data_IF_959331697426
#
_entry.id   IF_959331697426
#
_cell.length_a   1.000
_cell.length_b   1.000
_cell.length_c   1.000
_cell.angle_alpha   90.00
_cell.angle_beta   90.00
_cell.angle_gamma   90.00
#
_symmetry.space_group_name_H-M   'P 1'
#
loop_
_entity.id
_entity.type
_entity.pdbx_description
1 polymer ?
#
# COMPACT_ATOMS: atom_id res chain seq x y z
N UNK A 1 30.34 10.76 1.98
CA UNK A 1 29.13 10.00 2.99
C UNK A 1 27.50 10.37 2.45
N UNK A 2 27.47 9.01 2.11
CA UNK A 2 25.88 8.84 1.25
C UNK A 2 24.78 9.36 2.42
N UNK A 3 24.01 10.30 1.84
CA UNK A 3 22.60 10.85 2.96
C UNK A 3 21.83 9.81 2.90
N UNK A 4 21.55 8.89 4.08
CA UNK A 4 20.99 7.75 4.39
C UNK A 4 19.44 8.62 4.26
N UNK A 5 19.09 8.06 3.31
CA UNK A 5 17.51 8.56 3.36
C UNK A 5 16.76 7.61 3.93
N UNK A 6 15.55 8.00 4.18
CA UNK A 6 14.35 7.47 5.24
C UNK A 6 13.93 6.03 4.38
N UNK A 7 14.09 5.06 6.01
CA UNK A 7 13.98 3.35 5.63
C UNK A 7 12.40 3.47 5.06
N UNK A 8 11.77 2.60 3.55
CA UNK A 8 10.50 2.74 3.36
C UNK A 8 9.60 2.35 4.43
N UNK A 9 9.77 2.08 5.25
CA UNK A 9 8.95 1.91 6.27
C UNK A 9 8.44 3.18 7.13
N UNK A 10 9.21 3.86 7.36
CA UNK A 10 9.39 5.38 7.86
C UNK A 10 8.84 5.95 7.14
N UNK A 11 9.10 5.86 5.74
CA UNK A 11 8.71 6.91 4.32
C UNK A 11 6.96 7.12 4.25
N UNK A 12 6.97 5.78 4.45
CA UNK A 12 5.15 5.68 4.52
C UNK A 12 4.52 6.04 5.25
N UNK A 13 5.04 6.05 6.60
CA UNK A 13 4.23 6.25 7.82
C UNK A 13 4.38 8.02 8.32
N UNK A 14 5.74 8.25 7.63
CA UNK A 14 5.46 10.03 7.41
C UNK A 14 4.50 10.48 6.73
N UNK A 15 3.80 9.50 5.46
CA UNK A 15 2.91 10.36 4.54
C UNK A 15 1.90 9.97 4.83
N UNK A 16 1.49 8.66 5.93
CA UNK A 16 0.37 8.53 6.85
C UNK A 16 -0.39 9.63 7.49
N UNK A 17 1.13 10.47 8.10
CA UNK A 17 0.88 11.56 9.19
C UNK A 17 0.75 12.15 8.61
N UNK A 18 1.49 13.15 7.50
CA UNK A 18 0.59 14.20 6.39
C UNK A 18 -0.44 14.24 6.08
N UNK A 19 -1.00 13.10 6.00
CA UNK A 19 -2.21 12.78 5.30
C UNK A 19 -3.37 13.11 6.64
N UNK A 20 -2.71 12.33 7.63
CA UNK A 20 -3.97 12.35 8.80
C UNK A 20 -3.89 13.60 9.81
N UNK A 21 -2.81 14.46 9.85
CA UNK A 21 -2.95 15.24 9.87
C UNK A 21 -3.22 16.53 9.18
N UNK A 22 -3.51 16.95 8.66
CA UNK A 22 -3.93 17.99 7.70
C UNK A 22 -5.44 17.96 7.98
N UNK A 23 -6.31 19.96 8.01
CA UNK A 23 -7.00 19.86 8.35
C UNK A 23 -7.13 21.54 7.55
N UNK A 24 -8.26 20.95 6.46
CA UNK A 24 -8.47 21.72 5.63
C UNK A 24 -9.66 22.96 5.99
N UNK A 25 -9.98 22.54 7.53
CA UNK A 25 -10.67 24.34 7.39
C UNK A 25 -9.89 24.98 7.94
N UNK A 26 -8.02 24.47 8.30
CA UNK A 26 -7.35 26.14 9.34
C UNK A 26 -6.32 25.73 8.15
N UNK A 27 -5.95 25.24 7.52
CA UNK A 27 -4.87 25.03 6.82
C UNK A 27 -5.13 24.83 5.47
N UNK A 28 -3.95 25.93 4.64
CA UNK A 28 -4.14 25.52 3.18
C UNK A 28 -3.20 24.20 3.24
N UNK A 29 -2.96 23.90 2.01
CA UNK A 29 -2.03 22.28 1.54
C UNK A 29 -0.80 22.63 1.38
N UNK A 30 -0.15 23.96 0.76
CA UNK A 30 0.80 24.30 1.00
C UNK A 30 1.31 24.91 2.55
N UNK A 31 0.98 25.44 3.38
CA UNK A 31 1.18 26.37 4.66
C UNK A 31 0.94 24.45 5.26
N UNK A 32 0.79 23.31 5.55
CA UNK A 32 0.48 22.43 6.15
C UNK A 32 2.18 21.84 5.78
N UNK A 33 2.18 21.64 4.31
CA UNK A 33 3.13 20.75 3.65
C UNK A 33 4.78 21.64 4.77
N UNK A 34 4.71 22.98 4.27
CA UNK A 34 5.53 23.86 4.58
C UNK A 34 5.90 23.57 6.26
N UNK A 35 4.72 23.75 7.29
CA UNK A 35 5.07 22.93 8.79
C UNK A 35 5.61 21.83 9.20
N UNK A 36 4.76 20.80 8.17
CA UNK A 36 5.31 19.40 8.50
C UNK A 36 6.45 19.19 7.94
N UNK A 37 7.09 19.26 7.01
CA UNK A 37 8.19 19.09 6.50
C UNK A 37 9.18 20.31 6.72
N UNK A 38 8.86 21.41 6.88
CA UNK A 38 9.46 22.50 7.48
C UNK A 38 10.96 22.33 7.71
N UNK A 39 10.77 21.47 8.90
CA UNK A 39 12.14 20.61 9.59
C UNK A 39 12.78 19.29 9.13
N UNK A 40 12.55 18.74 7.77
CA UNK A 40 13.14 17.62 7.31
C UNK A 40 14.65 18.60 6.93
N UNK A 41 15.68 17.62 7.18
CA UNK A 41 17.09 17.95 6.58
C UNK A 41 17.50 17.77 5.10
N UNK A 42 17.75 18.73 4.27
CA UNK A 42 17.83 19.12 3.05
C UNK A 42 18.47 17.95 2.34
N UNK A 43 19.57 16.97 3.07
CA UNK A 43 20.19 15.72 2.84
C UNK A 43 19.55 15.10 2.33
N UNK A 44 17.88 14.79 2.64
CA UNK A 44 16.84 13.97 1.73
C UNK A 44 15.73 14.13 1.11
N UNK A 45 16.35 15.03 0.60
CA UNK A 45 15.74 15.78 -0.98
C UNK A 45 14.52 15.28 -1.67
N UNK A 46 15.00 13.91 -2.33
CA UNK A 46 14.81 13.07 -2.73
C UNK A 46 13.31 12.04 -1.47
N UNK A 47 13.04 12.34 -0.54
CA UNK A 47 11.88 11.71 0.26
C UNK A 47 10.97 12.86 0.51
N UNK A 48 11.47 14.12 0.89
CA UNK A 48 10.46 15.07 0.80
C UNK A 48 10.04 15.67 -0.40
N UNK A 49 10.47 15.30 -1.32
CA UNK A 49 9.75 14.87 -2.69
C UNK A 49 8.59 14.22 -2.87
N UNK A 50 9.10 13.16 -2.19
CA UNK A 50 8.21 11.32 -2.70
C UNK A 50 7.13 12.30 -1.44
N UNK A 51 6.99 12.50 -0.29
CA UNK A 51 6.03 13.01 0.70
C UNK A 51 5.24 13.85 0.20
N UNK A 52 5.93 14.96 -0.38
CA UNK A 52 5.20 16.16 -1.56
C UNK A 52 4.39 15.58 -1.85
N UNK A 53 4.90 14.51 -3.64
CA UNK A 53 4.09 13.93 -4.49
C UNK A 53 3.10 13.09 -3.56
N UNK A 54 3.18 12.41 -2.77
CA UNK A 54 2.11 11.57 -2.40
C UNK A 54 1.10 12.43 -1.61
N UNK A 55 1.06 13.43 -0.65
CA UNK A 55 0.32 14.22 -0.32
C UNK A 55 -0.26 14.83 -1.27
N UNK A 56 -0.09 15.73 -1.99
CA UNK A 56 -0.51 16.89 -3.08
C UNK A 56 -1.08 16.08 -3.85
N UNK A 57 -0.69 14.86 -4.56
CA UNK A 57 -1.75 13.89 -5.73
C UNK A 57 -2.86 13.31 -4.66
N UNK A 58 -2.85 12.62 -3.52
CA UNK A 58 -3.87 12.78 -2.61
C UNK A 58 -4.87 13.76 -1.76
N UNK A 59 -4.26 14.90 -2.41
CA UNK A 59 -5.58 15.96 -2.37
C UNK A 59 -6.12 16.37 -3.50
N UNK A 60 -5.22 16.06 -4.84
CA UNK A 60 -5.49 16.50 -6.89
C UNK A 60 -6.44 15.26 -7.04
N UNK A 61 -6.31 13.47 -6.49
CA UNK A 61 -7.24 12.86 -6.74
C UNK A 61 -8.19 12.00 -5.55
N UNK A 62 -8.46 13.04 -4.76
CA UNK A 62 -9.28 12.60 -3.79
C UNK A 62 -10.18 11.96 -3.57
N UNK A 63 -11.05 12.56 -4.88
CA UNK A 63 -12.64 11.97 -5.51
C UNK A 63 -11.68 10.50 -5.94
N UNK A 64 -11.18 10.15 -6.42
CA UNK A 64 -11.09 9.17 -7.28
C UNK A 64 -10.78 7.95 -6.18
N UNK A 65 -9.80 8.51 -5.21
CA UNK A 65 -9.05 7.68 -4.21
C UNK A 65 -10.22 7.19 -3.28
N UNK A 66 -11.34 8.04 -3.48
CA UNK A 66 -12.21 8.00 -2.14
C UNK A 66 -13.41 6.76 -2.96
N UNK A 67 -13.87 7.11 -3.75
CA UNK A 67 -14.52 5.92 -4.56
C UNK A 67 -13.87 4.41 -4.48
N UNK A 68 -12.35 4.60 -4.79
CA UNK A 68 -11.60 3.27 -4.69
C UNK A 68 -12.17 3.11 -3.11
N UNK A 69 -11.53 3.58 -2.35
CA UNK A 69 -11.24 3.47 -0.78
C UNK A 69 -13.25 3.09 -0.40
N UNK A 70 -13.86 3.60 -0.74
CA UNK A 70 -15.45 3.05 -0.71
C UNK A 70 -15.42 1.89 -0.80
N UNK A 71 -15.26 1.63 -1.76
CA UNK A 71 -15.70 0.18 -2.63
C UNK A 71 -14.27 -1.02 -2.03
N UNK A 72 -13.44 -0.53 -1.68
CA UNK A 72 -12.58 -1.57 -1.11
C UNK A 72 -13.13 -2.18 0.36
N UNK A 73 -13.30 -1.20 1.27
CA UNK A 73 -13.92 -0.97 2.35
C UNK A 73 -14.89 -2.06 2.31
N UNK A 74 -16.14 -1.84 1.69
CA UNK A 74 -16.92 -2.25 1.60
C UNK A 74 -16.99 -3.50 1.05
N UNK A 75 -16.09 -4.07 0.42
CA UNK A 75 -15.96 -5.67 -0.24
C UNK A 75 -14.68 -6.37 0.61
N UNK A 76 -14.41 -5.79 0.96
CA UNK A 76 -12.80 -6.21 2.05
C UNK A 76 -12.91 -5.58 2.72
N UNK A 77 -13.98 -4.67 4.27
CA UNK A 77 -13.73 -4.09 5.22
C UNK A 77 -13.71 -5.61 6.53
N UNK A 78 -13.90 -6.69 5.83
CA UNK A 78 -13.43 -7.47 7.26
C UNK A 78 -12.23 -7.60 7.78
N UNK A 79 -11.48 -7.74 6.12
CA UNK A 79 -10.43 -8.09 6.40
C UNK A 79 -9.60 -6.85 6.62
N UNK A 80 -9.82 -5.26 6.49
CA UNK A 80 -9.08 -4.24 6.51
C UNK A 80 -9.72 -3.18 7.97
N UNK A 81 -8.56 -2.52 8.58
CA UNK A 81 -8.64 -1.98 9.88
C UNK A 81 -9.01 -0.15 9.05
N UNK A 82 -10.21 0.27 9.72
CA UNK A 82 -10.47 1.83 9.43
C UNK A 82 -9.42 2.68 10.00
N UNK A 83 -8.87 2.42 10.93
CA UNK A 83 -7.13 2.91 10.92
C UNK A 83 -6.45 3.07 9.89
N UNK A 84 -6.45 2.00 8.95
CA UNK A 84 -5.61 2.11 7.99
C UNK A 84 -5.93 2.99 6.47
N UNK A 85 -7.44 3.51 6.71
CA UNK A 85 -7.69 4.25 5.71
C UNK A 85 -6.59 5.10 5.05
N UNK A 86 -5.98 6.12 5.55
CA UNK A 86 -4.77 7.52 5.57
C UNK A 86 -3.67 6.56 4.72
N UNK A 87 -3.90 5.13 5.47
CA UNK A 87 -2.41 4.36 4.75
C UNK A 87 -2.49 3.63 3.66
N UNK A 88 -4.29 3.06 3.08
CA UNK A 88 -4.48 2.38 1.99
C UNK A 88 -4.33 3.73 0.95
N UNK A 89 -4.89 5.04 1.46
CA UNK A 89 -4.80 6.42 0.45
C UNK A 89 -3.57 6.06 -0.19
N UNK A 90 -2.64 6.65 0.82
CA UNK A 90 -1.32 6.84 0.41
C UNK A 90 -0.64 5.63 -0.52
N UNK A 91 -0.68 4.38 -0.29
CA UNK A 91 -0.73 3.25 -1.26
C UNK A 91 -1.47 2.89 -2.53
N UNK A 92 -2.79 2.90 -2.09
CA UNK A 92 -3.33 3.34 -3.54
C UNK A 92 -3.45 4.45 -4.60
N UNK A 93 -2.38 5.89 -4.22
CA UNK A 93 -1.88 6.93 -4.84
C UNK A 93 -0.66 6.66 -5.38
N UNK A 94 -0.04 5.83 -5.24
CA UNK A 94 1.15 5.43 -5.29
C UNK A 94 1.15 4.16 -6.61
N UNK A 95 -0.23 3.29 -6.45
CA UNK A 95 -0.04 2.59 -7.22
C UNK A 95 -1.15 2.86 -8.14
N UNK A 96 -1.47 3.94 -8.19
CA UNK A 96 -3.12 4.28 -9.43
C UNK A 96 -2.25 5.09 -10.19
N UNK A 97 -1.27 6.23 -9.75
CA UNK A 97 -0.70 7.26 -10.02
C UNK A 97 1.10 7.85 -10.89
N UNK A 98 2.15 6.88 -9.40
CA UNK A 98 3.19 6.95 -9.75
C UNK A 98 3.71 5.44 -9.71
N UNK A 99 3.21 4.44 -9.99
CA UNK A 99 4.05 3.16 -10.20
C UNK A 99 4.38 3.19 -11.97
N UNK A 100 3.38 3.78 -12.53
CA UNK A 100 4.42 3.25 -13.98
C UNK A 100 5.51 4.27 -14.05
N UNK A 101 5.71 5.68 -13.31
CA UNK A 101 6.81 6.69 -13.45
C UNK A 101 7.31 6.25 -12.85
N UNK A 102 7.78 5.60 -11.49
CA UNK A 102 8.73 5.36 -10.65
C UNK A 102 9.07 3.71 -10.99
N UNK A 103 8.25 2.79 -11.49
CA UNK A 103 8.65 1.10 -11.70
C UNK A 103 8.40 0.53 -10.18
N UNK A 104 8.18 -0.76 -10.79
CA UNK A 104 7.90 -1.16 -9.74
C UNK A 104 8.80 -2.02 -8.20
N UNK A 105 10.14 -2.05 -8.95
CA UNK A 105 11.37 -1.58 -7.89
C UNK A 105 11.64 -1.23 -7.12
N UNK A 106 11.39 0.14 -7.40
CA UNK A 106 10.88 1.74 -6.08
C UNK A 106 9.41 1.39 -5.16
N UNK A 107 8.67 1.09 -5.65
CA UNK A 107 7.57 1.21 -5.14
C UNK A 107 6.92 -0.06 -4.17
N UNK A 108 7.30 -1.29 -4.33
CA UNK A 108 7.74 -2.79 -3.86
C UNK A 108 8.27 -2.45 -2.60
N UNK A 109 9.02 -1.99 -1.92
CA UNK A 109 9.47 -2.08 -0.79
C UNK A 109 8.80 -1.30 0.20
N UNK A 110 8.07 0.11 -0.73
CA UNK A 110 7.39 0.99 0.29
C UNK A 110 5.78 0.15 0.28
N UNK A 111 5.50 -0.88 -0.31
CA UNK A 111 4.29 -1.82 0.18
C UNK A 111 4.88 -2.69 0.53
N UNK A 112 5.65 -3.73 0.80
CA UNK A 112 6.25 -4.55 1.87
C UNK A 112 6.63 -4.17 3.37
N UNK A 113 7.07 -2.76 3.22
CA UNK A 113 6.95 -2.38 4.62
C UNK A 113 5.36 -2.25 5.78
N UNK A 114 4.44 -2.55 4.68
CA UNK A 114 3.34 -1.93 5.40
C UNK A 114 2.60 -3.13 5.85
N UNK A 115 2.85 -4.67 6.28
CA UNK A 115 1.98 -4.95 6.43
C UNK A 115 1.57 -6.57 5.50
N UNK A 116 2.32 -7.33 5.02
CA UNK A 116 2.05 -7.76 3.19
C UNK A 116 0.12 -8.26 3.17
N UNK A 117 -0.10 -8.63 4.39
CA UNK A 117 -1.86 -9.11 4.52
C UNK A 117 -2.78 -8.32 3.77
N UNK A 118 -3.18 -7.00 4.37
CA UNK A 118 -3.02 -5.48 3.89
C UNK A 118 -2.65 -4.55 2.52
N UNK A 119 -1.30 -5.23 1.99
CA UNK A 119 -0.92 -5.05 0.80
C UNK A 119 -1.80 -5.93 -0.33
N UNK A 120 -1.20 -7.35 0.25
CA UNK A 120 -2.30 -8.44 -0.56
C UNK A 120 -3.27 -7.56 -0.84
N UNK A 121 -4.71 -7.37 0.12
CA UNK A 121 -5.47 -7.57 -0.31
C UNK A 121 -6.09 -6.16 -1.02
N UNK A 122 -5.07 -4.95 -1.43
CA UNK A 122 -5.27 -3.33 -1.95
C UNK A 122 -5.15 -4.33 -3.45
N UNK A 123 -3.75 -5.23 -2.97
CA UNK A 123 -3.39 -5.32 -4.82
C UNK A 123 -4.66 -6.35 -5.38
N UNK A 124 -4.73 -7.32 -5.09
CA UNK A 124 -5.74 -8.31 -5.49
C UNK A 124 -6.88 -6.97 -5.88
N UNK A 125 -8.06 -6.27 -5.03
CA UNK A 125 -8.80 -6.02 -5.38
C UNK A 125 -8.16 -4.86 -6.38
N UNK A 126 -7.68 -4.36 -6.68
CA UNK A 126 -6.99 -3.45 -7.95
C UNK A 126 -6.76 -4.12 -9.49
N UNK A 127 -6.49 -5.44 -9.38
CA UNK A 127 -5.78 -6.20 -10.31
C UNK A 127 -7.39 -7.23 -10.40
N UNK A 128 -8.42 -7.11 -9.53
CA UNK A 128 -9.80 -7.38 -10.31
C UNK A 128 -9.84 -6.79 -11.43
N UNK A 129 -9.84 -7.06 -12.05
CA UNK A 129 -10.90 -6.80 -13.77
C UNK A 129 -12.07 -6.30 -13.79
N UNK A 130 -12.61 -7.63 -13.17
CA UNK A 130 -14.47 -7.39 -13.01
C UNK A 130 -14.84 -5.98 -12.38
N UNK A 131 -13.88 -5.86 -11.01
CA UNK A 131 -14.15 -4.86 -9.99
C UNK A 131 -13.97 -3.43 -10.70
N UNK A 132 -12.45 -3.28 -11.43
CA UNK A 132 -11.94 -2.14 -11.52
C UNK A 132 -12.38 -1.74 -13.13
N UNK A 133 -12.50 -2.67 -14.00
CA UNK A 133 -12.51 -2.23 -15.31
C UNK A 133 -13.70 -1.61 -15.94
N UNK A 134 -14.92 -1.82 -14.65
CA UNK A 134 -16.43 -1.48 -15.17
C UNK A 134 -16.86 -0.14 -14.41
N UNK A 135 -17.52 -0.32 -13.17
CA UNK A 135 -17.87 0.71 -12.70
C UNK A 135 -16.94 1.65 -12.00
N UNK A 136 -15.49 1.48 -11.85
CA UNK A 136 -14.70 2.17 -11.47
C UNK A 136 -14.14 2.81 -12.72
N UNK A 137 -13.83 2.49 -13.65
CA UNK A 137 -13.81 3.17 -14.79
C UNK A 137 -14.69 4.46 -15.00
N UNK A 138 -15.74 3.75 -15.10
CA UNK A 138 -17.52 4.44 -15.51
C UNK A 138 -17.03 6.03 -14.19
N UNK A 139 -17.38 5.51 -13.28
CA UNK A 139 -17.00 6.71 -11.93
C UNK A 139 -15.76 7.97 -11.58
N UNK A 140 -14.78 7.43 -12.21
CA UNK A 140 -13.43 8.52 -12.38
C UNK A 140 -13.47 8.35 -13.57
N UNK A 141 -14.19 8.71 -14.41
CA UNK A 141 -14.21 9.01 -16.09
C UNK A 141 -15.10 10.23 -15.85
N UNK A 142 -16.18 10.53 -14.77
CA UNK A 142 -16.64 11.76 -14.27
C UNK A 142 -16.24 12.94 -14.18
N UNK A 143 -14.47 12.65 -13.71
CA UNK A 143 -13.67 13.60 -12.90
C UNK A 143 -12.71 13.70 -13.91
N UNK A 144 -12.00 12.59 -14.23
CA UNK A 144 -10.93 12.40 -15.14
C UNK A 144 -11.34 12.18 -17.04
N UNK A 145 -10.41 12.42 -17.65
CA UNK A 145 -10.48 11.70 -19.08
C UNK A 145 -10.27 10.42 -19.06
N UNK A 146 -11.17 9.51 -20.04
CA UNK A 146 -11.34 8.05 -19.59
C UNK A 146 -10.08 7.47 -20.37
N UNK A 147 -9.47 8.09 -21.61
CA UNK A 147 -7.80 7.47 -21.79
C UNK A 147 -7.42 7.77 -20.68
N UNK A 148 -6.89 8.85 -19.99
CA UNK A 148 -6.01 8.83 -18.55
C UNK A 148 -6.58 7.73 -17.81
N UNK A 149 -7.46 7.83 -17.68
CA UNK A 149 -8.12 6.42 -16.58
C UNK A 149 -7.79 4.86 -16.76
N UNK A 150 -7.67 5.01 -18.35
CA UNK A 150 -7.69 3.48 -18.97
C UNK A 150 -6.28 3.28 -19.60
N UNK A 151 -6.05 3.90 -20.02
CA UNK A 151 -4.32 4.02 -20.70
C UNK A 151 -3.03 4.32 -19.70
N UNK A 152 -3.45 5.10 -19.15
CA UNK A 152 -2.31 5.76 -18.06
C UNK A 152 -2.61 5.23 -16.63
N UNK A 153 -3.60 5.56 -15.98
CA UNK A 153 -4.29 5.16 -14.88
C UNK A 153 -4.04 3.23 -14.23
N UNK A 154 -4.78 2.92 -14.94
CA UNK A 154 -5.04 1.24 -15.26
C UNK A 154 -4.05 0.61 -15.98
N UNK A 155 -3.39 1.29 -16.93
CA UNK A 155 -2.34 0.48 -17.83
C UNK A 155 -1.42 0.38 -17.47
N UNK A 156 -1.13 1.59 -16.66
CA UNK A 156 0.50 1.63 -15.38
C UNK A 156 0.31 0.47 -14.91
N UNK A 157 -0.95 0.18 -13.89
CA UNK A 157 -1.03 -0.82 -13.09
C UNK A 157 -0.85 -2.01 -13.89
N UNK A 158 -1.71 -2.27 -14.65
CA UNK A 158 -1.61 -3.46 -15.73
C UNK A 158 -0.19 -3.86 -16.25
N UNK A 159 0.73 -2.71 -16.59
CA UNK A 159 1.71 -3.15 -16.78
C UNK A 159 2.67 -3.84 -15.75
N UNK A 160 2.23 -3.23 -14.64
CA UNK A 160 3.59 -4.29 -13.68
C UNK A 160 2.71 -5.01 -13.22
N UNK A 161 1.67 -5.73 -13.36
CA UNK A 161 0.58 -7.09 -12.98
C UNK A 161 1.41 -8.45 -13.09
N UNK A 162 2.13 -8.40 -13.69
CA UNK A 162 3.36 -9.76 -13.71
C UNK A 162 3.92 -9.54 -12.73
N UNK A 163 4.96 -9.10 -12.50
CA UNK A 163 5.65 -8.60 -11.35
C UNK A 163 5.00 -8.52 -10.15
N UNK A 164 3.46 -7.99 -10.20
CA UNK A 164 3.10 -7.64 -8.68
C UNK A 164 2.57 -8.83 -8.66
N UNK A 165 1.56 -9.96 -9.06
CA UNK A 165 1.18 -11.40 -9.19
C UNK A 165 2.85 -12.08 -9.07
N UNK A 166 3.47 -12.41 -9.09
CA UNK A 166 4.92 -12.77 -8.90
C UNK A 166 5.06 -12.60 -7.32
N UNK A 167 5.10 -11.54 -7.17
CA UNK A 167 5.61 -11.17 -5.44
C UNK A 167 4.19 -11.48 -4.76
N UNK A 168 3.33 -11.58 -4.88
CA UNK A 168 1.94 -11.85 -4.40
C UNK A 168 1.99 -13.68 -3.93
N UNK A 169 2.35 -14.04 -5.33
CA UNK A 169 2.18 -16.02 -5.05
C UNK A 169 3.76 -15.94 -4.27
N UNK A 170 5.07 -15.20 -4.05
CA UNK A 170 5.91 -15.47 -3.56
C UNK A 170 5.50 -15.02 -1.86
N UNK A 171 4.97 -14.24 -1.39
CA UNK A 171 4.09 -13.40 -0.41
C UNK A 171 3.08 -13.93 0.41
N UNK A 172 2.83 -14.64 -0.49
CA UNK A 172 1.25 -15.58 0.02
C UNK A 172 0.88 -15.35 1.35
N UNK A 173 2.27 -17.38 1.87
CA UNK A 173 1.87 -17.69 3.31
C UNK A 173 2.50 -16.61 3.78
N UNK A 174 3.33 -15.74 4.06
CA UNK A 174 3.98 -14.59 5.10
C UNK A 174 2.53 -13.72 5.54
N UNK A 175 2.30 -13.86 4.31
CA UNK A 175 0.84 -12.23 4.58
C UNK A 175 -0.28 -13.30 4.92
N UNK A 176 -0.89 -14.67 4.95
CA UNK A 176 -1.99 -14.95 5.58
C UNK A 176 -1.54 -16.38 6.50
N UNK A 177 -0.57 -16.46 6.57
CA UNK A 177 0.08 -17.28 7.62
C UNK A 177 -0.01 -19.13 7.01
N UNK A 178 1.49 -18.82 6.90
CA UNK A 178 1.66 -20.57 6.72
C UNK A 178 1.74 -20.84 8.13
N UNK A 179 0.83 -21.87 7.87
CA UNK A 179 0.48 -22.91 9.26
C UNK A 179 1.27 -23.92 9.13
N UNK A 180 2.70 -23.37 9.68
CA UNK A 180 3.65 -24.59 9.96
C UNK A 180 2.95 -25.50 11.39
N UNK A 181 2.24 -26.33 10.84
CA UNK A 181 1.86 -27.26 12.19
C UNK A 181 3.22 -27.49 12.83
N UNK A 182 3.02 -27.32 13.70
CA UNK A 182 3.91 -27.99 14.65
C UNK A 182 3.43 -28.99 15.39
N UNK A 183 3.83 -30.31 14.50
CA UNK A 183 4.30 -31.38 14.85
C UNK A 183 5.65 -31.46 15.29
N UNK A 184 6.15 -30.66 15.79
CA UNK A 184 7.58 -31.64 16.41
C UNK A 184 7.22 -31.78 18.20
N UNK A 185 6.95 -32.81 18.28
CA UNK A 185 6.45 -33.58 18.92
C UNK A 185 6.93 -34.67 19.17
N UNK A 186 8.58 -34.61 19.27
CA UNK A 186 9.38 -35.62 20.35
C UNK A 186 8.74 -36.97 20.87
N UNK A 187 9.32 -38.26 19.80
CA UNK A 187 9.93 -39.26 20.15
C UNK A 187 10.99 -39.60 20.23
N UNK A 188 11.15 -39.05 21.80
CA UNK A 188 12.55 -39.68 22.40
C UNK A 188 12.21 -40.16 24.04
N UNK A 189 12.23 -41.56 24.18
CA UNK A 189 13.33 -41.51 25.64
C UNK A 189 11.57 -41.93 26.90
N UNK A 190 11.60 -42.97 27.08
CA UNK A 190 11.48 -43.61 28.35
C UNK A 190 10.57 -44.55 28.73
N UNK A 191 10.78 -45.77 29.16
CA UNK A 191 10.30 -46.67 30.40
C UNK A 191 9.15 -47.86 30.12
N UNK A 192 9.57 -48.62 30.15
CA UNK A 192 8.73 -49.99 30.36
C UNK A 192 9.89 -51.12 30.74
N UNK A 193 10.36 -51.27 31.62
CA UNK A 193 10.55 -52.40 32.34
C UNK A 193 9.46 -53.71 32.94
N UNK A 194 9.62 -54.42 32.42
CA UNK A 194 8.28 -55.81 32.95
C UNK A 194 9.64 -57.07 32.68
N UNK A 195 9.87 -57.75 34.04
CA UNK A 195 10.49 -58.78 34.62
C UNK A 195 9.29 -59.50 35.17
N UNK A 196 9.15 -60.96 34.83
CA UNK A 196 8.32 -61.59 35.28
C UNK A 196 7.57 -62.04 34.06
N UNK A 197 7.82 -63.91 33.75
CA UNK A 197 8.17 -64.75 34.49
C UNK A 197 8.59 -65.78 33.78
#
# INVERSE_FOLDING_TARGET
MAASGMDPGTLVEAAVTLLKTYRPAVDTVDSHVRSALGAYDESCESDRLLLQQVFYGCQRHRKELRVLLSALFFNRGAHLNRADHHRITALAYLLLFRLDEMGWARVKPLLASQGLNRVHILLRFLLDRDMTSTWLVEDWSKTLDRSFVVDKMLGGLYRAEPDITKWLAATHAAAFGGGAGGSDTARSGAGGQSRGE
#
